data_IF_894341327883
#
_entry.id   IF_894341327883
#
_cell.length_a   1.000
_cell.length_b   1.000
_cell.length_c   1.000
_cell.angle_alpha   90.00
_cell.angle_beta   90.00
_cell.angle_gamma   90.00
#
_symmetry.space_group_name_H-M   'P 1'
#
loop_
_entity.id
_entity.type
_entity.pdbx_description
1 polymer ?
#
# COMPACT_ATOMS: atom_id res chain seq x y z
N UNK A 1 -3.05 67.31 -21.12
CA UNK A 1 -3.78 67.21 -20.52
C UNK A 1 -2.86 65.88 -19.96
N UNK A 2 -2.35 66.70 -18.63
CA UNK A 2 -1.66 65.53 -17.67
C UNK A 2 -2.17 64.72 -16.75
N UNK A 3 -1.86 63.48 -16.31
CA UNK A 3 -1.47 62.86 -15.20
C UNK A 3 -1.13 61.38 -15.07
N UNK A 4 -0.15 61.48 -14.28
CA UNK A 4 -0.01 61.57 -12.74
C UNK A 4 1.41 60.57 -12.60
N UNK A 5 2.29 60.99 -12.30
CA UNK A 5 3.97 60.81 -11.70
C UNK A 5 3.37 60.10 -9.99
N UNK A 6 3.50 59.30 -9.21
CA UNK A 6 3.81 59.41 -8.12
C UNK A 6 4.98 58.12 -7.61
N UNK A 7 5.97 58.60 -7.21
CA UNK A 7 6.93 58.51 -6.63
C UNK A 7 6.31 57.86 -4.93
N UNK A 8 6.84 57.31 -4.61
CA UNK A 8 6.78 57.15 -3.15
C UNK A 8 8.03 56.18 -2.60
N UNK A 9 8.90 56.18 -1.49
CA UNK A 9 9.87 55.89 -1.48
C UNK A 9 9.71 55.42 0.11
N UNK A 10 9.53 54.37 1.02
CA UNK A 10 9.66 53.94 2.01
C UNK A 10 10.95 52.97 2.43
N UNK A 11 12.21 52.86 2.96
CA UNK A 11 12.57 52.73 4.70
C UNK A 11 12.72 51.20 5.19
N UNK A 12 13.46 50.60 5.08
CA UNK A 12 14.26 49.36 5.67
C UNK A 12 14.92 50.05 6.68
N UNK A 13 14.73 49.87 7.82
CA UNK A 13 15.66 50.40 9.16
C UNK A 13 16.20 48.91 9.77
N UNK A 14 17.53 48.29 9.46
CA UNK A 14 18.18 47.17 10.25
C UNK A 14 18.71 48.40 11.35
N UNK A 15 18.31 47.25 11.93
CA UNK A 15 18.60 47.58 13.52
C UNK A 15 19.40 46.63 14.03
N UNK A 16 21.00 47.38 14.26
CA UNK A 16 22.38 47.14 15.31
C UNK A 16 21.66 46.35 16.20
N UNK A 17 22.49 45.37 16.95
CA UNK A 17 22.93 45.42 18.25
C UNK A 17 24.36 44.46 18.57
N UNK A 18 25.28 44.81 19.42
CA UNK A 18 26.79 45.17 18.99
C UNK A 18 27.10 43.64 19.87
N UNK A 19 28.17 43.43 19.34
CA UNK A 19 28.89 42.15 20.05
C UNK A 19 29.92 42.89 20.95
N UNK A 20 30.06 42.02 21.86
CA UNK A 20 30.86 41.85 22.83
C UNK A 20 32.11 41.16 23.13
N UNK A 21 33.44 41.74 22.79
CA UNK A 21 34.67 40.55 22.99
C UNK A 21 34.44 39.85 24.42
N UNK A 22 35.56 38.74 24.05
CA UNK A 22 36.45 38.20 24.91
C UNK A 22 37.11 37.22 24.79
N UNK A 23 38.44 36.36 24.52
CA UNK A 23 38.99 35.09 24.48
C UNK A 23 39.47 34.62 23.87
N UNK A 24 40.87 34.52 24.20
CA UNK A 24 42.08 34.14 23.16
C UNK A 24 42.21 32.98 23.55
N UNK A 25 42.86 31.99 22.61
CA UNK A 25 44.04 31.31 22.50
C UNK A 25 43.77 30.14 21.51
N UNK A 26 45.17 30.60 20.36
CA UNK A 26 45.94 29.04 19.46
C UNK A 26 46.20 29.08 18.46
N UNK A 27 46.82 29.98 17.02
CA UNK A 27 47.11 29.85 15.37
C UNK A 27 47.84 28.30 15.69
N UNK A 28 47.84 27.81 14.77
CA UNK A 28 48.45 28.13 13.18
C UNK A 28 48.00 28.22 12.19
N UNK A 29 48.66 28.49 11.10
CA UNK A 29 48.34 29.12 9.92
C UNK A 29 49.27 28.97 8.69
N UNK A 30 48.32 28.21 7.57
CA UNK A 30 48.49 28.35 6.15
C UNK A 30 47.62 28.68 5.35
N UNK A 31 47.97 29.83 4.45
CA UNK A 31 47.08 30.24 3.61
C UNK A 31 47.54 29.54 2.24
N UNK A 32 46.24 29.83 1.32
CA UNK A 32 46.20 30.05 -0.54
C UNK A 32 44.99 30.64 -0.87
N UNK A 33 45.96 31.49 -1.67
CA UNK A 33 45.34 32.74 -2.21
C UNK A 33 44.46 31.73 -3.99
N UNK A 34 43.52 32.97 -4.07
CA UNK A 34 43.25 33.25 -5.67
C UNK A 34 41.72 32.57 -6.57
N UNK A 35 40.80 32.89 -6.33
CA UNK A 35 40.22 34.40 -7.01
C UNK A 35 40.57 33.96 -8.86
N UNK A 36 39.06 34.74 -8.85
CA UNK A 36 38.91 35.18 -10.75
C UNK A 36 38.42 34.44 -12.10
N UNK A 37 37.41 34.79 -11.89
CA UNK A 37 36.40 35.68 -13.23
C UNK A 37 36.06 34.57 -13.98
N UNK A 38 34.45 34.20 -14.40
CA UNK A 38 33.95 35.51 -15.41
C UNK A 38 34.02 35.11 -17.00
N UNK A 39 32.86 34.32 -17.65
CA UNK A 39 32.49 34.48 -18.75
C UNK A 39 30.71 33.72 -18.76
N UNK A 40 29.63 34.55 -18.57
CA UNK A 40 28.98 35.03 -19.82
C UNK A 40 28.50 34.17 -20.76
N UNK A 41 27.56 33.62 -21.34
CA UNK A 41 27.07 33.53 -22.33
C UNK A 41 25.37 33.80 -22.70
N UNK A 42 25.03 34.44 -23.48
CA UNK A 42 23.67 35.05 -23.45
C UNK A 42 23.28 33.93 -24.57
N UNK A 43 21.81 33.29 -24.68
CA UNK A 43 20.89 33.62 -25.62
C UNK A 43 19.07 33.52 -24.91
N UNK A 44 18.94 34.80 -25.45
CA UNK A 44 18.17 34.98 -26.29
C UNK A 44 16.71 34.21 -26.71
N UNK A 45 15.63 34.53 -26.98
CA UNK A 45 14.57 34.78 -27.65
C UNK A 45 13.83 33.32 -28.07
N UNK A 46 12.73 33.18 -27.75
CA UNK A 46 11.67 32.99 -28.97
C UNK A 46 10.41 33.19 -28.33
N UNK A 47 9.22 33.92 -28.92
CA UNK A 47 8.20 34.09 -28.07
C UNK A 47 7.01 33.71 -29.47
N UNK A 48 6.25 33.06 -28.59
CA UNK A 48 4.64 33.13 -29.88
C UNK A 48 4.52 31.44 -30.23
N UNK A 49 2.70 31.44 -30.30
CA UNK A 49 1.55 32.05 -29.74
C UNK A 49 0.53 30.45 -29.61
N UNK A 50 -0.25 31.18 -28.36
CA UNK A 50 -1.59 30.62 -28.48
C UNK A 50 -2.81 30.34 -29.52
N UNK A 51 -3.62 29.50 -30.22
CA UNK A 51 -4.04 29.46 -31.24
C UNK A 51 -5.49 29.08 -30.58
N UNK A 52 -6.73 29.24 -30.84
CA UNK A 52 -8.09 29.28 -30.07
C UNK A 52 -8.53 27.82 -30.67
N UNK A 53 -10.11 27.10 -29.68
CA UNK A 53 -11.06 26.66 -30.87
C UNK A 53 -11.79 27.45 -30.99
N UNK A 54 -12.37 26.92 -32.37
CA UNK A 54 -14.01 26.87 -32.15
C UNK A 54 -14.04 25.34 -33.36
N UNK A 55 -15.44 24.86 -33.12
CA UNK A 55 -16.54 24.68 -34.14
C UNK A 55 -17.41 23.39 -33.57
N UNK A 56 -19.01 23.49 -33.66
CA UNK A 56 -19.67 22.26 -34.02
C UNK A 56 -19.69 21.99 -35.45
N UNK A 57 -20.43 20.97 -35.28
CA UNK A 57 -20.83 20.08 -37.07
C UNK A 57 -21.58 19.07 -36.45
N UNK A 58 -22.93 19.44 -37.28
CA UNK A 58 -24.15 18.67 -36.95
C UNK A 58 -24.65 17.56 -37.68
N UNK A 59 -25.84 16.34 -37.21
CA UNK A 59 -25.75 15.66 -38.29
C UNK A 59 -25.14 14.30 -38.15
N UNK A 60 -25.76 12.79 -38.13
CA UNK A 60 -27.35 12.26 -38.65
C UNK A 60 -26.97 10.72 -39.01
N UNK A 61 -28.23 10.33 -37.74
CA UNK A 61 -28.37 8.85 -38.29
C UNK A 61 -29.15 8.13 -37.40
N UNK A 62 -30.57 8.33 -37.83
CA UNK A 62 -31.53 7.30 -36.72
C UNK A 62 -31.13 6.30 -38.42
N UNK A 63 -32.32 5.31 -37.48
CA UNK A 63 -33.46 4.41 -38.15
C UNK A 63 -32.31 2.84 -37.98
N UNK A 64 -32.76 1.60 -37.94
CA UNK A 64 -34.40 1.10 -38.32
C UNK A 64 -34.38 0.22 -37.06
N UNK A 65 -35.35 -0.30 -36.57
CA UNK A 65 -35.74 -1.67 -35.90
C UNK A 65 -35.74 -2.52 -36.98
N UNK A 66 -35.70 -4.00 -36.38
CA UNK A 66 -35.77 -5.03 -37.48
C UNK A 66 -35.41 -6.37 -36.34
N UNK A 67 -36.96 -6.83 -35.53
CA UNK A 67 -37.71 -7.51 -35.82
C UNK A 67 -37.65 -9.72 -35.60
N UNK A 68 -37.61 -10.17 -34.67
CA UNK A 68 -38.29 -11.54 -34.80
C UNK A 68 -37.38 -12.47 -34.84
N UNK A 69 -37.55 -13.64 -33.47
CA UNK A 69 -36.89 -14.80 -33.47
C UNK A 69 -36.70 -15.21 -32.35
N UNK A 70 -37.91 -15.80 -31.43
CA UNK A 70 -38.63 -16.64 -31.42
C UNK A 70 -37.56 -18.13 -31.53
N UNK A 71 -37.06 -18.86 -30.10
CA UNK A 71 -37.26 -20.11 -30.17
C UNK A 71 -36.82 -20.53 -28.48
N UNK A 72 -38.28 -20.90 -28.12
CA UNK A 72 -37.42 -22.16 -26.97
C UNK A 72 -37.64 -23.32 -27.47
N UNK A 73 -36.56 -24.25 -25.98
CA UNK A 73 -37.32 -25.18 -26.24
C UNK A 73 -36.93 -25.80 -24.22
N UNK A 74 -38.29 -26.47 -24.20
CA UNK A 74 -38.68 -27.03 -22.80
C UNK A 74 -37.59 -28.17 -23.00
N UNK A 75 -38.44 -29.30 -21.82
CA UNK A 75 -36.98 -29.87 -21.59
C UNK A 75 -37.23 -31.60 -21.81
N UNK A 76 -36.11 -32.49 -22.19
CA UNK A 76 -35.92 -33.93 -21.92
C UNK A 76 -35.64 -34.49 -21.08
N UNK A 77 -36.81 -35.08 -20.31
CA UNK A 77 -36.34 -36.38 -18.94
C UNK A 77 -36.29 -37.97 -20.23
N UNK A 78 -35.28 -38.10 -19.21
CA UNK A 78 -34.96 -39.73 -19.20
C UNK A 78 -34.53 -40.14 -18.38
N UNK A 79 -35.04 -41.29 -17.78
CA UNK A 79 -34.88 -42.14 -16.46
C UNK A 79 -34.09 -43.05 -17.22
N UNK A 80 -32.96 -43.47 -16.23
CA UNK A 80 -32.32 -44.86 -16.31
C UNK A 80 -32.20 -45.33 -14.63
N UNK A 81 -33.18 -46.17 -14.75
CA UNK A 81 -32.99 -47.08 -12.92
C UNK A 81 -32.23 -48.27 -13.36
N UNK A 82 -31.43 -48.66 -11.95
CA UNK A 82 -31.03 -49.43 -11.60
C UNK A 82 -30.59 -49.45 -9.93
N UNK A 83 -31.50 -50.22 -9.74
CA UNK A 83 -31.12 -51.04 -7.92
C UNK A 83 -30.53 -51.93 -7.94
N UNK A 84 -29.58 -52.18 -7.16
CA UNK A 84 -28.86 -53.05 -6.79
C UNK A 84 -28.74 -53.04 -5.25
N UNK A 85 -29.70 -53.76 -4.18
CA UNK A 85 -29.37 -54.34 -2.68
C UNK A 85 -29.50 -55.19 -2.60
N UNK A 86 -28.45 -56.45 -1.94
CA UNK A 86 -28.64 -57.31 -0.71
C UNK A 86 -27.22 -56.53 0.18
N UNK A 87 -28.00 -56.16 1.40
CA UNK A 87 -27.70 -56.79 2.54
C UNK A 87 -26.71 -57.91 3.57
N UNK A 88 -26.53 -57.52 4.55
CA UNK A 88 -25.30 -57.63 5.64
C UNK A 88 -24.75 -58.99 6.04
N UNK A 89 -23.77 -58.56 6.35
CA UNK A 89 -22.57 -59.79 6.80
C UNK A 89 -21.88 -59.38 7.96
N UNK A 90 -22.30 -59.87 9.23
CA UNK A 90 -21.80 -59.30 10.37
C UNK A 90 -20.63 -60.49 10.85
N UNK A 91 -19.30 -59.96 11.38
CA UNK A 91 -19.08 -60.38 12.44
C UNK A 91 -17.34 -60.17 12.61
N UNK A 92 -17.09 -60.11 13.68
CA UNK A 92 -15.71 -60.33 14.13
C UNK A 92 -14.62 -59.42 13.90
N UNK A 93 -14.41 -58.66 15.29
CA UNK A 93 -13.00 -57.68 15.71
C UNK A 93 -12.15 -58.47 16.27
N UNK A 94 -11.00 -58.16 14.91
CA UNK A 94 -9.50 -58.64 15.53
C UNK A 94 -8.65 -57.44 15.72
N UNK A 95 -8.24 -57.66 17.13
CA UNK A 95 -7.71 -56.42 18.13
C UNK A 95 -6.33 -56.53 16.98
N UNK A 96 -5.81 -55.51 16.34
CA UNK A 96 -4.28 -55.57 16.37
C UNK A 96 -3.22 -54.29 16.85
N UNK A 97 -2.61 -54.07 17.56
CA UNK A 97 -1.32 -53.54 18.18
C UNK A 97 -1.15 -51.94 17.39
N UNK A 98 -0.82 -51.18 17.74
CA UNK A 98 0.09 -50.02 17.86
C UNK A 98 1.15 -49.93 17.27
N UNK A 99 1.15 -49.59 16.14
CA UNK A 99 2.52 -49.79 15.12
C UNK A 99 3.11 -48.14 15.17
N UNK A 100 4.06 -47.50 16.01
CA UNK A 100 5.04 -46.50 15.90
C UNK A 100 4.77 -45.22 14.92
N UNK A 101 4.55 -44.30 15.47
CA UNK A 101 5.03 -42.52 14.96
C UNK A 101 5.29 -42.34 13.50
N UNK A 102 4.11 -41.80 13.59
CA UNK A 102 4.08 -40.80 12.02
C UNK A 102 5.13 -39.88 12.65
N UNK A 103 6.25 -39.51 11.75
CA UNK A 103 7.39 -38.38 11.78
C UNK A 103 6.58 -37.14 11.29
N UNK A 104 6.30 -36.41 12.36
CA UNK A 104 5.15 -34.49 12.65
C UNK A 104 6.52 -34.10 11.72
N UNK A 105 6.11 -34.05 10.59
CA UNK A 105 6.50 -32.63 9.85
C UNK A 105 7.15 -31.25 10.19
N UNK A 106 8.25 -30.62 10.08
CA UNK A 106 8.64 -30.09 11.05
C UNK A 106 7.95 -28.66 11.02
N UNK A 107 6.81 -28.10 12.20
CA UNK A 107 6.08 -26.91 11.90
C UNK A 107 7.50 -26.04 11.58
N UNK A 108 6.25 -24.94 10.83
CA UNK A 108 7.30 -23.62 11.12
C UNK A 108 7.76 -22.94 11.73
N UNK A 109 8.91 -22.26 11.58
CA UNK A 109 9.53 -21.71 12.56
C UNK A 109 8.54 -20.88 13.10
N UNK A 110 8.00 -20.53 14.38
CA UNK A 110 7.45 -19.83 15.35
C UNK A 110 8.49 -18.48 14.82
N UNK A 111 8.13 -16.83 14.64
CA UNK A 111 8.86 -16.03 14.47
C UNK A 111 9.99 -16.16 15.87
N UNK A 112 10.91 -15.71 15.42
CA UNK A 112 12.20 -15.86 16.33
C UNK A 112 12.35 -15.05 17.60
N UNK A 113 11.88 -15.81 19.09
CA UNK A 113 11.73 -15.47 20.17
C UNK A 113 12.30 -14.47 20.67
N UNK A 114 12.53 -12.71 19.77
CA UNK A 114 13.30 -12.09 20.26
C UNK A 114 11.82 -11.40 21.06
N UNK A 115 12.36 -10.65 22.01
CA UNK A 115 11.59 -10.07 23.42
C UNK A 115 10.80 -9.05 21.96
N UNK A 116 9.26 -8.79 22.07
CA UNK A 116 8.03 -8.03 21.70
C UNK A 116 8.26 -6.86 22.17
N UNK A 117 7.85 -5.84 21.89
CA UNK A 117 7.69 -3.92 22.03
C UNK A 117 6.39 -3.71 21.65
N UNK A 118 5.44 -3.20 22.64
CA UNK A 118 4.20 -2.32 21.91
C UNK A 118 4.51 -0.95 22.01
N UNK A 119 3.80 -0.84 20.50
CA UNK A 119 4.08 0.64 20.07
C UNK A 119 3.01 1.55 21.08
N UNK A 120 3.09 2.41 21.28
CA UNK A 120 1.50 2.99 21.78
C UNK A 120 1.69 4.57 21.38
N UNK A 121 0.68 5.17 20.92
CA UNK A 121 0.40 6.91 20.66
C UNK A 121 0.40 7.55 21.09
N UNK A 122 0.56 8.68 21.13
CA UNK A 122 0.72 9.95 22.20
C UNK A 122 -0.44 9.88 23.05
N UNK A 123 -2.06 10.12 21.75
CA UNK A 123 -3.06 9.95 22.55
C UNK A 123 -3.69 8.78 22.83
N UNK A 124 -2.57 7.52 23.17
CA UNK A 124 -3.12 6.30 23.50
C UNK A 124 -4.43 5.59 22.77
N UNK A 125 -4.40 6.16 21.45
CA UNK A 125 -5.79 5.51 20.30
C UNK A 125 -5.09 4.24 19.80
N UNK A 126 -4.08 3.96 19.27
CA UNK A 126 -3.29 3.15 18.38
C UNK A 126 -2.20 2.77 19.01
N UNK A 127 -2.56 1.38 19.47
CA UNK A 127 -1.32 0.25 19.58
C UNK A 127 -0.99 -0.80 18.58
N UNK A 128 0.15 -1.20 18.61
CA UNK A 128 0.66 -2.31 17.72
C UNK A 128 1.79 -2.97 18.25
N UNK A 129 2.12 -4.39 18.51
CA UNK A 129 3.72 -4.89 19.00
C UNK A 129 4.36 -4.82 17.81
N UNK A 130 5.91 -5.28 17.95
CA UNK A 130 6.73 -5.09 16.97
C UNK A 130 7.95 -5.53 17.91
N UNK A 131 8.37 -6.59 17.15
CA UNK A 131 10.20 -6.67 17.39
C UNK A 131 11.21 -5.83 17.83
N UNK A 132 11.61 -6.24 18.88
CA UNK A 132 12.62 -5.51 19.74
C UNK A 132 13.33 -4.90 19.09
N UNK A 133 13.83 -5.46 18.24
CA UNK A 133 15.10 -5.07 17.53
C UNK A 133 14.78 -4.40 16.19
N UNK A 134 13.81 -4.15 16.11
CA UNK A 134 12.85 -3.10 14.97
C UNK A 134 12.98 -1.93 15.33
N UNK A 135 12.77 -0.74 14.72
CA UNK A 135 12.71 0.81 14.82
C UNK A 135 11.28 1.23 14.42
N UNK A 136 11.17 1.63 15.24
CA UNK A 136 10.09 2.93 14.95
C UNK A 136 10.02 4.35 14.82
N UNK A 137 10.05 5.06 14.50
CA UNK A 137 9.75 6.71 14.16
C UNK A 137 8.31 7.16 13.51
N UNK A 138 8.57 8.64 13.33
CA UNK A 138 7.47 9.46 12.88
C UNK A 138 7.95 9.09 11.76
N UNK A 139 6.84 9.09 10.36
CA UNK A 139 6.96 9.16 9.41
C UNK A 139 6.85 10.22 8.51
N UNK A 140 7.94 10.63 7.49
CA UNK A 140 8.65 12.03 6.62
C UNK A 140 7.27 12.54 6.25
N UNK A 141 6.91 13.73 6.33
CA UNK A 141 5.64 14.39 5.93
C UNK A 141 4.11 14.53 6.37
N UNK A 142 3.56 13.57 7.25
CA UNK A 142 2.44 13.95 8.01
C UNK A 142 1.84 14.31 8.01
N UNK A 143 0.73 14.54 7.68
CA UNK A 143 -0.54 15.27 7.00
C UNK A 143 -1.80 15.82 8.12
N UNK A 144 -1.55 15.54 9.48
CA UNK A 144 -1.76 15.76 10.37
C UNK A 144 -2.90 14.14 10.77
N UNK A 145 -2.21 13.20 11.76
CA UNK A 145 -3.08 12.11 11.89
C UNK A 145 -1.55 11.75 13.07
N UNK A 146 -1.51 10.40 13.02
CA UNK A 146 -0.58 9.37 13.48
C UNK A 146 0.37 8.58 12.15
N UNK A 147 1.31 9.26 11.90
CA UNK A 147 2.13 8.47 10.70
C UNK A 147 3.68 7.93 11.34
N UNK A 148 3.42 6.71 10.80
CA UNK A 148 4.82 6.14 11.61
C UNK A 148 5.30 4.53 10.67
N UNK A 149 6.78 4.54 10.82
CA UNK A 149 7.15 4.40 9.81
C UNK A 149 7.98 3.00 10.53
N UNK A 150 7.56 1.75 10.74
CA UNK A 150 8.38 0.88 11.45
C UNK A 150 9.46 0.35 9.95
N UNK A 151 10.84 0.07 10.88
CA UNK A 151 12.25 -0.06 10.25
C UNK A 151 13.04 -1.53 11.28
N UNK A 152 13.18 -2.71 9.55
CA UNK A 152 13.73 -3.51 10.60
C UNK A 152 15.74 -3.21 10.96
N UNK A 153 16.47 -4.67 10.92
CA UNK A 153 17.53 -4.25 11.65
C UNK A 153 18.32 -3.20 10.82
N UNK A 154 17.96 -3.70 9.52
CA UNK A 154 18.94 -3.29 8.43
C UNK A 154 18.53 -1.91 8.40
N UNK A 155 18.05 -1.24 8.83
CA UNK A 155 16.75 0.49 8.65
C UNK A 155 16.22 0.42 7.53
N UNK A 156 15.61 -0.95 6.70
CA UNK A 156 14.78 -1.24 5.78
C UNK A 156 13.58 -0.78 6.04
N UNK A 157 12.47 0.24 5.66
CA UNK A 157 11.23 0.15 6.59
C UNK A 157 10.41 -0.93 5.51
N UNK A 158 9.93 -1.83 7.01
CA UNK A 158 8.84 -2.92 6.63
C UNK A 158 7.50 -2.57 6.52
N UNK A 159 6.57 -1.53 7.16
CA UNK A 159 5.81 -1.48 7.22
C UNK A 159 5.34 0.45 7.70
N UNK A 160 4.51 1.27 7.12
CA UNK A 160 4.07 2.28 7.45
C UNK A 160 2.59 2.27 7.81
N UNK A 161 2.03 2.87 8.84
CA UNK A 161 1.05 2.90 9.71
C UNK A 161 0.56 4.65 9.23
N UNK A 162 -0.54 4.85 8.93
CA UNK A 162 -1.12 6.22 8.86
C UNK A 162 -2.10 6.05 9.45
N UNK A 163 -2.61 6.50 10.01
CA UNK A 163 -3.94 6.88 10.88
C UNK A 163 -4.52 8.97 10.81
N UNK A 164 -5.43 9.08 10.03
CA UNK A 164 -5.57 10.44 10.14
C UNK A 164 -6.77 11.09 8.99
N UNK A 165 -6.35 11.80 8.63
CA UNK A 165 -7.47 12.31 7.77
C UNK A 165 -6.65 12.51 6.63
N UNK A 166 -7.35 10.94 5.62
CA UNK A 166 -6.56 11.07 4.50
C UNK A 166 -7.69 11.60 3.52
N UNK A 167 -6.02 12.14 2.10
CA UNK A 167 -6.33 12.37 0.69
C UNK A 167 -7.30 11.82 0.13
N UNK A 168 -8.17 12.02 -1.26
CA UNK A 168 -8.90 11.00 -1.96
C UNK A 168 -8.02 9.95 -2.23
N UNK A 169 -8.70 8.71 -2.02
CA UNK A 169 -7.97 7.44 -3.19
C UNK A 169 -7.80 8.37 -4.72
N UNK A 170 -6.16 7.96 -5.10
CA UNK A 170 -6.56 8.62 -6.35
C UNK A 170 -5.34 7.48 -7.46
N UNK A 171 -5.14 7.61 -8.75
CA UNK A 171 -4.34 6.92 -9.12
C UNK A 171 -5.07 6.32 -10.65
N UNK A 172 -4.16 6.06 -11.85
CA UNK A 172 -4.97 5.67 -13.17
C UNK A 172 -4.34 4.24 -13.02
N UNK A 173 -4.45 3.13 -13.68
CA UNK A 173 -3.47 2.05 -14.23
C UNK A 173 -4.14 1.92 -15.22
N UNK A 174 -3.42 0.90 -16.34
CA UNK A 174 -3.63 0.60 -17.60
C UNK A 174 -3.11 -0.63 -17.44
N UNK A 175 -4.04 -1.49 -18.25
CA UNK A 175 -3.69 -3.01 -18.40
C UNK A 175 -3.88 -4.02 -16.73
N UNK A 176 -5.17 -4.39 -17.10
CA UNK A 176 -5.53 -5.36 -15.96
C UNK A 176 -4.49 -6.61 -16.31
N UNK A 177 -3.85 -6.90 -15.11
CA UNK A 177 -3.07 -8.28 -14.46
C UNK A 177 -3.87 -9.22 -13.85
N UNK A 178 -3.13 -10.60 -13.72
CA UNK A 178 -3.91 -11.42 -12.68
C UNK A 178 -3.64 -11.22 -11.57
N UNK A 179 -4.66 -11.18 -10.74
CA UNK A 179 -4.47 -10.56 -9.45
C UNK A 179 -4.38 -11.84 -8.26
N UNK A 180 -3.59 -12.08 -7.52
CA UNK A 180 -3.60 -13.40 -6.18
C UNK A 180 -3.84 -12.70 -5.02
N UNK A 181 -4.51 -13.10 -4.27
CA UNK A 181 -4.17 -13.36 -2.75
C UNK A 181 -3.45 -14.43 -2.27
N UNK A 182 -2.41 -14.06 -1.74
CA UNK A 182 -1.32 -15.44 -1.16
C UNK A 182 -1.60 -15.87 0.04
N UNK A 183 -1.97 -14.89 1.00
CA UNK A 183 -2.64 -15.13 2.40
C UNK A 183 -3.43 -13.76 3.01
N UNK A 184 -4.48 -13.99 3.64
CA UNK A 184 -5.71 -13.48 4.22
C UNK A 184 -6.01 -13.95 5.48
N UNK A 185 -5.82 -13.20 6.61
CA UNK A 185 -6.70 -13.12 8.08
C UNK A 185 -7.45 -11.80 8.27
N UNK A 186 -8.79 -12.14 8.84
CA UNK A 186 -9.27 -11.16 9.45
C UNK A 186 -8.92 -10.79 10.58
N UNK A 187 -9.18 -9.31 10.94
CA UNK A 187 -8.77 -8.47 11.97
C UNK A 187 -9.30 -7.93 12.86
N UNK A 188 -9.66 -7.42 14.18
CA UNK A 188 -10.60 -6.80 14.59
C UNK A 188 -10.28 -5.56 14.76
N UNK A 189 -10.81 -4.60 13.63
CA UNK A 189 -10.68 -3.60 13.40
C UNK A 189 -11.74 -2.71 13.54
N UNK A 190 -12.08 -1.27 13.71
CA UNK A 190 -13.56 -0.59 13.83
C UNK A 190 -12.97 -0.13 12.19
N UNK A 191 -14.50 -0.44 11.63
CA UNK A 191 -14.44 -0.41 10.29
C UNK A 191 -15.82 0.12 9.59
N UNK A 192 -16.30 1.12 8.73
CA UNK A 192 -17.71 1.80 8.07
C UNK A 192 -17.59 0.49 7.04
N UNK A 193 -18.80 -0.41 7.50
CA UNK A 193 -19.20 -1.14 6.24
C UNK A 193 -19.61 -0.15 5.10
N UNK A 194 -19.64 -0.68 3.99
CA UNK A 194 -20.11 0.01 2.49
C UNK A 194 -20.37 -0.87 1.86
N UNK A 195 -20.92 -0.50 0.58
CA UNK A 195 -21.43 -1.74 -0.70
C UNK A 195 -20.05 -1.97 -0.92
N UNK A 196 -19.81 -3.31 -0.81
CA UNK A 196 -18.14 -3.95 -1.67
C UNK A 196 -17.61 -3.86 -0.90
N UNK A 197 -17.41 -3.54 0.43
CA UNK A 197 -16.32 -4.06 1.47
C UNK A 197 -16.64 -5.12 2.07
N UNK A 198 -15.74 -5.73 2.87
CA UNK A 198 -15.58 -6.91 3.78
C UNK A 198 -14.86 -6.92 4.73
N UNK A 199 -15.29 -7.57 5.86
CA UNK A 199 -14.63 -7.57 7.11
C UNK A 199 -12.87 -6.91 7.13
N UNK A 200 -12.47 -6.26 7.51
CA UNK A 200 -11.13 -5.49 7.84
C UNK A 200 -9.70 -6.95 7.83
N UNK A 201 -9.40 -7.12 7.11
CA UNK A 201 -8.11 -8.62 7.19
C UNK A 201 -6.62 -7.78 7.04
N UNK A 202 -5.72 -8.48 7.33
CA UNK A 202 -4.32 -8.54 6.52
C UNK A 202 -4.48 -9.45 5.60
N UNK A 203 -3.95 -8.77 4.56
CA UNK A 203 -3.65 -9.82 3.09
C UNK A 203 -2.44 -9.53 2.70
N UNK A 204 -1.69 -10.81 2.13
CA UNK A 204 -0.81 -10.42 1.37
C UNK A 204 -1.34 -10.76 -0.55
N UNK A 205 -0.95 -9.99 -0.70
CA UNK A 205 -1.83 -9.66 -2.15
C UNK A 205 -0.31 -9.57 -3.74
N UNK A 206 -0.64 -10.09 -4.67
CA UNK A 206 0.15 -10.15 -6.23
C UNK A 206 -0.74 -9.67 -6.83
N UNK A 207 0.19 -8.91 -8.41
CA UNK A 207 -0.19 -8.65 -9.44
C UNK A 207 1.09 -9.65 -10.39
N UNK A 208 0.26 -10.14 -11.41
CA UNK A 208 1.37 -11.28 -11.53
C UNK A 208 1.81 -10.50 -13.19
N UNK A 209 2.68 -9.81 -13.64
CA UNK A 209 3.08 -9.00 -14.62
C UNK A 209 3.94 -10.45 -15.79
N UNK A 210 3.96 -10.33 -17.11
CA UNK A 210 4.92 -11.38 -18.07
C UNK A 210 6.00 -11.55 -17.66
N UNK A 211 6.76 -11.11 -16.79
CA UNK A 211 7.98 -10.89 -16.26
C UNK A 211 8.31 -10.73 -14.70
N UNK A 212 7.51 -10.56 -14.19
CA UNK A 212 7.40 -10.35 -12.48
C UNK A 212 6.30 -10.77 -11.64
N UNK A 213 6.15 -10.43 -10.18
CA UNK A 213 5.05 -11.08 -9.43
C UNK A 213 5.92 -9.32 -8.78
N UNK A 214 4.64 -8.57 -9.02
CA UNK A 214 4.81 -7.18 -7.89
C UNK A 214 3.57 -7.72 -6.69
N UNK A 215 4.32 -7.60 -5.23
CA UNK A 215 3.00 -8.08 -4.25
C UNK A 215 3.23 -7.10 -3.05
N UNK A 216 2.39 -7.17 -2.26
CA UNK A 216 2.55 -6.36 -1.11
C UNK A 216 1.30 -6.78 0.24
N UNK A 217 1.69 -6.76 1.32
CA UNK A 217 0.85 -7.04 2.42
C UNK A 217 0.65 -5.60 3.51
N UNK A 218 -0.64 -6.01 3.99
CA UNK A 218 -1.56 -4.67 4.62
C UNK A 218 -2.76 -5.03 4.64
N UNK A 219 -3.06 -3.89 5.55
CA UNK A 219 -4.51 -3.68 5.73
C UNK A 219 -5.56 -3.58 5.16
N UNK A 220 -6.27 -4.28 4.61
CA UNK A 220 -7.20 -3.70 3.47
C UNK A 220 -9.19 -4.59 4.09
N UNK A 221 -10.23 -4.01 3.52
CA UNK A 221 -11.29 -3.97 3.74
C UNK A 221 -11.90 -4.40 2.55
N UNK A 222 -10.95 -4.65 1.45
CA UNK A 222 -11.86 -3.96 0.13
C UNK A 222 -11.65 -5.15 -0.64
N UNK A 223 -12.17 -6.24 -1.44
CA UNK A 223 -11.64 -6.87 -2.28
C UNK A 223 -10.93 -6.58 -4.16
N UNK A 224 -9.91 -6.72 -3.75
CA UNK A 224 -9.64 -5.95 -5.38
C UNK A 224 -9.68 -7.11 -6.48
N UNK A 225 -9.22 -7.05 -7.95
CA UNK A 225 -9.27 -7.66 -8.60
C UNK A 225 -10.76 -8.54 -9.43
N UNK A 226 -11.82 -7.92 -9.58
CA UNK A 226 -13.00 -8.47 -10.29
C UNK A 226 -12.51 -9.41 -11.55
N UNK A 227 -13.18 -10.77 -11.49
CA UNK A 227 -12.79 -11.86 -12.22
C UNK A 227 -11.31 -12.03 -12.21
N UNK A 228 -10.36 -12.14 -10.89
CA UNK A 228 -9.25 -11.99 -10.49
C UNK A 228 -8.12 -11.76 -11.54
N UNK A 229 -8.30 -10.23 -11.72
CA UNK A 229 -7.51 -9.62 -12.54
C UNK A 229 -8.02 -7.86 -11.77
N UNK A 230 -6.67 -7.16 -11.86
CA UNK A 230 -6.80 -6.08 -11.65
C UNK A 230 -4.96 -5.30 -11.92
N UNK A 231 -5.65 -3.80 -12.23
CA UNK A 231 -4.51 -3.20 -12.98
C UNK A 231 -4.10 -2.57 -11.20
N UNK A 232 -4.04 -2.44 -10.23
CA UNK A 232 -4.04 -1.73 -9.26
C UNK A 232 -5.24 -2.26 -7.98
N UNK A 233 -4.22 -2.34 -6.15
CA UNK A 233 -5.28 -2.11 -5.60
C UNK A 233 -4.64 -1.29 -4.09
N UNK A 234 -5.19 -0.77 -3.16
CA UNK A 234 -4.65 -0.31 -2.05
C UNK A 234 -4.89 -0.98 -1.12
N UNK A 235 -3.73 -0.89 -0.11
CA UNK A 235 -3.68 -1.72 1.38
C UNK A 235 -4.58 -0.43 2.26
N UNK A 236 -5.71 -0.38 2.08
CA UNK A 236 -6.41 0.60 3.32
C UNK A 236 -7.54 -0.14 3.94
N UNK A 237 -8.17 0.28 5.24
CA UNK A 237 -8.91 0.18 5.47
C UNK A 237 -10.31 1.56 5.70
N UNK A 238 -11.25 1.58 5.54
CA UNK A 238 -12.17 2.52 5.42
C UNK A 238 -12.77 2.46 7.21
N UNK A 239 -12.22 3.24 8.11
CA UNK A 239 -12.59 3.34 9.07
C UNK A 239 -14.00 4.75 9.33
N UNK A 240 -14.42 5.18 10.88
CA UNK A 240 -15.42 5.34 11.27
C UNK A 240 -15.39 7.31 10.88
N UNK A 241 -15.83 8.09 11.50
CA UNK A 241 -15.67 9.31 10.62
C UNK A 241 -14.76 10.34 11.20
N UNK A 242 -14.10 9.62 12.33
CA UNK A 242 -13.30 10.33 13.21
C UNK A 242 -11.38 9.59 12.36
N UNK A 243 -11.34 8.84 11.64
CA UNK A 243 -10.48 8.20 10.87
C UNK A 243 -11.08 7.28 9.81
N UNK A 244 -11.56 8.35 8.51
CA UNK A 244 -12.35 7.95 7.29
C UNK A 244 -11.53 6.72 6.79
N UNK A 245 -9.85 6.62 6.51
CA UNK A 245 -8.96 6.52 6.50
C UNK A 245 -8.16 6.00 6.85
N UNK A 246 -7.79 4.61 7.21
CA UNK A 246 -6.14 4.04 7.36
C UNK A 246 -5.35 2.98 7.39
N UNK A 247 -3.93 2.92 7.55
CA UNK A 247 -3.45 1.93 6.72
C UNK A 247 -2.18 1.58 7.33
N UNK A 248 -1.64 0.23 7.27
CA UNK A 248 -0.97 -0.66 8.05
C UNK A 248 -0.15 -1.37 7.10
N UNK A 249 0.75 -1.26 6.22
CA UNK A 249 0.91 -2.07 5.16
C UNK A 249 2.57 -1.44 4.76
N UNK A 250 3.03 -2.81 3.91
CA UNK A 250 4.49 -2.64 2.99
C UNK A 250 4.61 -1.18 2.53
N UNK A 251 3.35 -1.09 1.52
CA UNK A 251 3.48 -0.26 0.73
C UNK A 251 0.93 0.31 0.49
N UNK A 252 1.46 1.32 0.55
CA UNK A 252 0.02 2.17 0.12
C UNK A 252 -0.69 1.43 -0.44
N UNK A 253 -0.07 1.66 -2.44
CA UNK A 253 -0.74 1.12 -3.24
C UNK A 253 0.33 0.29 -4.21
N UNK A 254 -0.32 -0.26 -4.39
CA UNK A 254 0.21 -1.20 -5.49
C UNK A 254 -0.26 -0.86 -7.29
N UNK A 255 0.50 -0.88 -8.30
CA UNK A 255 0.08 -0.80 -9.66
C UNK A 255 0.92 -1.78 -10.44
N UNK A 256 0.02 -2.20 -11.40
CA UNK A 256 1.03 -2.40 -12.68
C UNK A 256 1.78 -2.25 -13.35
N UNK A 257 2.87 -1.92 -13.81
CA UNK A 257 4.32 -1.53 -14.21
C UNK A 257 4.32 -0.01 -13.46
N UNK A 258 3.95 0.15 -11.96
CA UNK A 258 4.74 0.83 -11.06
C UNK A 258 6.40 0.49 -10.83
N UNK A 259 7.02 1.71 -10.52
CA UNK A 259 8.35 1.76 -10.24
C UNK A 259 8.30 2.05 -8.70
N UNK A 260 9.24 1.33 -8.05
CA UNK A 260 9.94 1.92 -6.34
C UNK A 260 10.29 3.45 -6.17
N UNK A 261 10.16 4.05 -7.52
CA UNK A 261 10.72 5.60 -7.19
C UNK A 261 9.26 6.38 -6.96
N UNK A 262 8.23 5.42 -7.33
CA UNK A 262 6.82 6.01 -6.88
C UNK A 262 6.22 6.17 -5.19
N UNK A 263 6.28 6.99 -4.73
CA UNK A 263 5.71 7.15 -2.95
C UNK A 263 4.89 6.15 -2.70
N UNK A 264 4.09 6.31 -3.79
CA UNK A 264 2.41 5.61 -3.25
C UNK A 264 3.20 3.99 -3.80
N UNK A 265 3.64 3.22 -3.91
CA UNK A 265 4.36 2.08 -4.52
C UNK A 265 5.57 1.81 -3.79
N UNK A 266 6.00 2.70 -2.92
CA UNK A 266 7.29 2.42 -1.85
C UNK A 266 7.13 0.95 -1.25
N UNK A 267 8.14 0.54 -1.38
CA UNK A 267 7.95 -0.78 -0.31
C UNK A 267 7.13 -1.93 -0.52
N UNK A 268 6.40 -2.09 -2.29
CA UNK A 268 6.39 -3.14 -3.04
C UNK A 268 7.07 -3.70 -3.03
N UNK A 269 7.30 -5.59 -3.03
CA UNK A 269 8.16 -6.52 -2.98
C UNK A 269 7.85 -7.26 -4.47
N UNK A 270 8.91 -6.71 -5.37
CA UNK A 270 8.97 -7.85 -6.53
C UNK A 270 10.10 -9.15 -6.46
N UNK A 271 9.46 -9.36 -7.28
CA UNK A 271 9.80 -11.60 -7.56
C UNK A 271 9.41 -11.86 -8.67
N UNK A 272 10.36 -12.97 -8.91
CA UNK A 272 10.67 -13.47 -10.45
C UNK A 272 9.15 -14.78 -10.69
N UNK A 273 8.34 -15.27 -9.54
CA UNK A 273 7.47 -15.61 -9.54
C UNK A 273 6.69 -15.88 -8.29
N UNK A 274 5.53 -15.96 -8.93
CA UNK A 274 4.33 -16.25 -7.65
C UNK A 274 5.51 -17.42 -6.08
N UNK A 275 5.65 -18.73 -7.16
CA UNK A 275 6.05 -19.29 -5.80
C UNK A 275 7.34 -18.81 -5.11
N UNK A 276 7.87 -17.67 -5.93
CA UNK A 276 8.94 -16.75 -4.89
C UNK A 276 8.40 -16.13 -3.87
N UNK A 277 7.33 -15.37 -4.04
CA UNK A 277 6.70 -14.58 -3.02
C UNK A 277 5.88 -15.42 -1.98
N UNK A 278 5.45 -16.86 -2.37
CA UNK A 278 4.88 -17.84 -1.33
C UNK A 278 6.25 -18.08 -0.55
N UNK A 279 7.20 -18.40 -1.48
CA UNK A 279 8.68 -18.61 -0.32
C UNK A 279 8.87 -17.65 1.04
N UNK A 280 8.67 -16.11 0.04
CA UNK A 280 8.53 -15.26 0.86
C UNK A 280 7.96 -15.24 2.08
N UNK A 281 6.65 -15.88 2.09
CA UNK A 281 5.71 -15.90 3.19
C UNK A 281 6.38 -16.81 4.53
N UNK A 282 7.12 -17.65 3.89
CA UNK A 282 8.12 -18.47 5.46
C UNK A 282 9.47 -17.88 5.93
N UNK A 283 9.50 -16.49 5.28
CA UNK A 283 10.64 -16.16 6.26
C UNK A 283 10.19 -15.24 7.94
N UNK A 284 11.39 -15.31 8.12
CA UNK A 284 11.08 -14.40 9.74
C UNK A 284 10.75 -13.28 9.39
N UNK A 285 11.00 -12.17 8.64
CA UNK A 285 10.76 -10.94 8.25
C UNK A 285 8.83 -11.05 7.80
N UNK A 286 8.69 -11.28 6.82
CA UNK A 286 7.10 -11.92 6.96
C UNK A 286 6.25 -12.28 7.61
N UNK A 287 6.92 -12.68 8.77
CA UNK A 287 5.87 -13.68 9.87
C UNK A 287 6.14 -12.30 10.75
N UNK A 288 6.90 -11.59 11.43
CA UNK A 288 7.13 -10.74 12.30
C UNK A 288 6.08 -9.54 11.48
N UNK A 289 6.38 -9.14 9.93
CA UNK A 289 5.71 -8.13 9.63
C UNK A 289 3.79 -8.29 9.96
N UNK A 290 3.49 -9.82 9.43
CA UNK A 290 2.15 -9.92 9.76
C UNK A 290 1.67 -10.15 11.20
N UNK A 291 2.80 -10.51 12.00
CA UNK A 291 2.08 -10.52 13.82
C UNK A 291 1.72 -8.98 13.64
N UNK A 292 2.82 -8.08 13.50
CA UNK A 292 3.00 -7.22 13.61
C UNK A 292 1.80 -6.06 13.64
N UNK A 293 1.59 -6.30 12.35
CA UNK A 293 -0.03 -5.10 11.63
C UNK A 293 -0.82 -6.06 12.08
N UNK A 294 -1.03 -7.33 12.24
CA UNK A 294 -1.84 -8.35 12.69
C UNK A 294 -2.64 -7.90 14.81
N UNK A 295 -1.21 -7.29 15.10
CA UNK A 295 -1.59 -7.09 16.58
C UNK A 295 -2.30 -5.36 16.51
N UNK A 296 -2.56 -4.47 15.56
CA UNK A 296 -2.77 -3.45 15.34
C UNK A 296 -4.27 -3.23 16.47
N UNK A 297 -4.15 -2.30 17.39
CA UNK A 297 -5.17 -1.67 17.90
C UNK A 297 -5.55 -0.46 17.93
N UNK A 298 -7.40 -0.06 17.19
CA UNK A 298 -7.29 1.12 17.24
C UNK A 298 -8.80 1.27 18.29
N UNK A 299 -8.53 1.91 19.34
CA UNK A 299 -9.62 2.24 20.35
C UNK A 299 -10.55 3.72 19.94
N UNK A 300 -11.76 3.47 19.91
CA UNK A 300 -12.63 4.56 19.52
C UNK A 300 -12.63 5.42 20.65
N UNK A 301 -13.44 6.45 20.84
CA UNK A 301 -12.99 7.65 21.61
C UNK A 301 -14.37 7.40 22.29
#
# INVERSE_FOLDING_TARGET
MECSMNSGTNTATANESPLASSGLSGRPVVPALAAVAVALLLATTACAPAVPAPLAGTSGGSSSAGTLGSSSPTPTSTSASSAVTPSPIVATSASVSPSSSATSAPATPAPSAGAWRTFTSADSKVSFDYPASWRVSDAAGGSGGIDVDVANEADVVVASLHVGPSGGLGGACQGDVPYTVLDSVEVDLPHQPAKGTVTPRFAFRALQEPNRVTASFGLTDTPAGHNGTTCMFYNVVTGPSEWPLFSFADAFQVRAGGSEDDPMHKGAKTFPSLDAARAYMKTPDYLNAKRMITSLKIHES
#
